data_IF_163663284282
#
_entry.id   IF_163663284282
#
_cell.length_a   1.000
_cell.length_b   1.000
_cell.length_c   1.000
_cell.angle_alpha   90.00
_cell.angle_beta   90.00
_cell.angle_gamma   90.00
#
_symmetry.space_group_name_H-M   'P 1'
#
loop_
_entity.id
_entity.type
_entity.pdbx_description
1 polymer ?
#
# COMPACT_ATOMS: atom_id res chain seq x y z
N UNK A 1 0.95 20.65 -16.30
CA UNK A 1 0.44 19.04 -16.21
C UNK A 1 1.78 18.57 -15.51
N UNK A 2 1.46 18.17 -14.12
CA UNK A 2 3.03 17.53 -13.75
C UNK A 2 2.89 15.73 -14.03
N UNK A 3 3.71 15.33 -14.69
CA UNK A 3 4.18 14.21 -15.17
C UNK A 3 3.87 13.33 -14.29
N UNK A 4 2.54 12.69 -14.24
CA UNK A 4 2.21 11.70 -13.71
C UNK A 4 3.29 10.14 -14.00
N UNK A 5 4.03 10.07 -15.26
CA UNK A 5 4.41 9.53 -15.40
C UNK A 5 5.61 8.93 -14.88
N UNK A 6 6.27 9.70 -13.61
CA UNK A 6 7.09 9.29 -12.98
C UNK A 6 7.15 7.82 -12.00
N UNK A 7 7.71 6.70 -12.13
CA UNK A 7 7.85 5.84 -11.03
C UNK A 7 7.65 6.25 -9.90
N UNK A 8 6.64 6.06 -8.76
CA UNK A 8 6.47 6.70 -7.70
C UNK A 8 6.86 5.49 -6.54
N UNK A 9 7.02 4.26 -7.10
CA UNK A 9 7.54 3.46 -6.06
C UNK A 9 8.82 2.72 -6.92
N UNK A 10 10.54 3.04 -6.47
CA UNK A 10 11.31 2.17 -6.86
C UNK A 10 12.29 1.48 -5.90
N UNK A 11 12.95 0.52 -6.41
CA UNK A 11 13.63 -0.03 -5.82
C UNK A 11 15.22 -0.08 -5.98
N UNK A 12 15.60 0.87 -4.65
CA UNK A 12 17.31 0.84 -5.44
C UNK A 12 17.93 -0.05 -4.81
N UNK A 13 19.43 -0.63 -5.49
CA UNK A 13 19.73 -1.59 -5.22
C UNK A 13 21.46 -0.88 -4.44
N UNK A 14 21.99 -1.23 -3.52
CA UNK A 14 23.57 -0.28 -3.06
C UNK A 14 24.54 -1.49 -3.66
N UNK A 15 25.19 -0.74 -4.59
CA UNK A 15 26.07 -1.32 -5.46
C UNK A 15 27.44 -1.83 -4.21
N UNK A 16 27.78 -0.79 -3.16
CA UNK A 16 28.85 -0.71 -2.03
C UNK A 16 28.86 -1.61 -1.44
N UNK A 17 27.58 -2.12 -1.16
CA UNK A 17 27.14 -2.99 0.19
C UNK A 17 27.04 -4.42 -0.92
N UNK A 18 27.39 -4.49 -2.54
CA UNK A 18 27.15 -5.80 -2.70
C UNK A 18 28.36 -6.74 -2.62
N UNK A 19 27.80 -7.59 -2.17
CA UNK A 19 29.05 -9.06 -1.92
C UNK A 19 28.93 -10.16 -2.56
N UNK A 20 29.84 -10.87 -3.16
CA UNK A 20 29.78 -11.75 -3.53
C UNK A 20 30.80 -12.93 -2.79
N UNK A 21 30.46 -14.08 -2.50
CA UNK A 21 31.34 -15.37 -1.71
C UNK A 21 31.45 -16.89 -2.73
N UNK A 22 32.56 -17.04 -3.07
CA UNK A 22 32.67 -18.22 -4.03
C UNK A 22 32.81 -18.97 -3.06
N UNK A 23 32.22 -20.55 -3.79
CA UNK A 23 32.64 -21.59 -3.11
C UNK A 23 33.19 -22.80 -3.90
N UNK A 24 34.33 -22.89 -4.54
CA UNK A 24 34.99 -23.36 -5.37
C UNK A 24 34.45 -25.17 -4.92
N UNK A 25 34.87 -25.53 -4.38
CA UNK A 25 34.01 -26.82 -3.71
C UNK A 25 32.88 -26.90 -4.33
N UNK A 26 32.10 -26.33 -3.92
CA UNK A 26 30.27 -26.31 -4.00
C UNK A 26 30.53 -26.26 -5.28
N UNK A 27 31.08 -25.58 -6.14
CA UNK A 27 31.03 -24.80 -7.30
C UNK A 27 29.44 -24.17 -7.10
N UNK A 28 29.30 -22.86 -6.16
CA UNK A 28 28.70 -22.06 -5.88
C UNK A 28 28.76 -20.75 -5.64
N UNK A 29 28.02 -19.70 -6.44
CA UNK A 29 28.55 -18.11 -6.30
C UNK A 29 27.29 -17.64 -5.53
N UNK A 30 27.42 -16.92 -4.50
CA UNK A 30 26.54 -16.14 -3.89
C UNK A 30 26.45 -14.95 -3.81
N UNK A 31 25.29 -14.15 -4.25
CA UNK A 31 25.01 -12.79 -3.89
C UNK A 31 24.48 -12.31 -2.71
N UNK A 32 24.97 -11.11 -2.45
CA UNK A 32 24.29 -10.56 -1.29
C UNK A 32 24.33 -9.02 -1.55
N UNK A 33 22.75 -8.66 -1.30
CA UNK A 33 22.73 -6.80 -1.44
C UNK A 33 21.79 -6.50 -0.96
N UNK A 34 22.24 -5.69 -0.46
CA UNK A 34 21.16 -4.51 0.03
C UNK A 34 20.19 -3.82 -1.38
N UNK A 35 19.10 -3.49 -0.60
CA UNK A 35 18.46 -2.73 -1.15
C UNK A 35 16.93 -2.13 -0.46
N UNK A 36 16.53 -0.79 -1.09
CA UNK A 36 15.64 -0.06 -0.21
C UNK A 36 14.57 0.11 -1.35
N UNK A 37 13.37 -0.34 -0.86
CA UNK A 37 12.01 0.20 -1.65
C UNK A 37 11.82 1.60 -1.12
N UNK A 38 12.06 2.86 -2.39
CA UNK A 38 11.29 3.85 -1.58
C UNK A 38 10.24 3.86 -2.21
N UNK A 39 9.96 4.78 -1.56
CA UNK A 39 7.69 4.93 -1.18
C UNK A 39 7.77 6.65 -1.38
N UNK A 40 7.18 7.10 -2.31
CA UNK A 40 6.82 8.52 -2.77
C UNK A 40 5.90 8.92 -1.58
N UNK A 41 6.98 10.28 -0.67
CA UNK A 41 6.24 10.89 0.18
C UNK A 41 4.91 11.95 -0.61
N UNK A 42 3.92 12.10 -0.51
CA UNK A 42 2.48 12.59 -0.82
C UNK A 42 1.96 13.18 0.97
N UNK A 43 1.53 14.25 0.29
CA UNK A 43 0.81 14.84 1.44
C UNK A 43 -0.72 14.69 1.62
N UNK A 44 -0.74 14.56 0.07
CA UNK A 44 -2.52 14.05 -0.22
C UNK A 44 -2.72 12.50 -0.18
N UNK A 45 -1.86 11.56 0.47
CA UNK A 45 -2.04 10.46 0.88
C UNK A 45 -2.67 9.93 1.75
N UNK A 46 -3.99 9.56 1.58
CA UNK A 46 -4.65 9.46 3.27
C UNK A 46 -3.52 8.07 3.93
N UNK A 47 -2.88 7.05 3.25
CA UNK A 47 -2.18 6.38 3.83
C UNK A 47 -1.10 6.72 3.94
N UNK A 48 -0.01 6.39 4.64
CA UNK A 48 1.49 6.18 5.18
C UNK A 48 1.70 4.91 4.84
N UNK A 49 2.51 4.27 3.24
CA UNK A 49 3.23 3.77 3.13
C UNK A 49 5.03 3.61 3.74
N UNK A 50 5.59 2.91 4.52
CA UNK A 50 6.34 2.89 4.87
C UNK A 50 7.45 2.52 3.45
N UNK A 51 9.28 3.33 3.33
CA UNK A 51 9.84 2.64 3.18
C UNK A 51 10.61 1.41 3.30
N UNK A 52 11.10 0.28 2.64
CA UNK A 52 11.54 -1.11 3.38
C UNK A 52 12.93 -0.81 3.13
N UNK A 53 13.54 -1.62 3.91
CA UNK A 53 15.03 -2.08 3.39
C UNK A 53 15.07 -3.48 3.42
N UNK A 54 15.65 -3.98 2.41
CA UNK A 54 15.60 -5.67 2.23
C UNK A 54 17.35 -6.08 1.69
N UNK A 55 17.71 -7.24 2.83
CA UNK A 55 19.28 -8.12 2.80
C UNK A 55 18.71 -9.00 1.53
N UNK A 56 18.83 -8.86 0.79
CA UNK A 56 18.65 -10.20 -0.46
C UNK A 56 19.83 -11.48 -0.51
N UNK A 57 18.96 -12.84 -0.78
CA UNK A 57 20.69 -13.46 -0.58
C UNK A 57 20.41 -14.73 -1.73
N UNK A 58 21.21 -14.72 -2.50
CA UNK A 58 20.50 -15.57 -3.68
C UNK A 58 22.00 -16.40 -4.52
N UNK A 59 21.70 -17.21 -4.70
CA UNK A 59 22.79 -18.25 -4.95
C UNK A 59 22.68 -18.97 -6.20
N UNK A 60 23.56 -18.85 -7.17
CA UNK A 60 23.81 -19.01 -8.34
C UNK A 60 25.39 -20.83 -8.13
N UNK A 61 24.15 -22.23 -8.40
CA UNK A 61 25.28 -23.19 -8.79
C UNK A 61 25.33 -23.83 -10.61
N UNK A 62 26.33 -23.99 -10.48
CA UNK A 62 27.21 -24.18 -11.50
C UNK A 62 26.56 -25.79 -11.94
N UNK A 63 26.18 -26.66 -12.86
CA UNK A 63 25.50 -27.57 -13.24
C UNK A 63 26.69 -28.59 -13.48
N UNK A 64 26.30 -30.01 -12.98
CA UNK A 64 27.51 -30.89 -13.20
C UNK A 64 27.66 -31.32 -14.92
N UNK A 65 28.99 -31.14 -15.45
CA UNK A 65 29.50 -31.22 -16.23
C UNK A 65 29.81 -29.65 -16.82
N UNK A 66 29.51 -28.89 -16.91
CA UNK A 66 30.09 -27.34 -16.58
C UNK A 66 31.20 -27.06 -16.36
N UNK A 67 32.00 -25.99 -17.14
CA UNK A 67 32.71 -25.08 -16.71
C UNK A 67 32.31 -24.51 -15.44
N UNK A 68 33.10 -23.50 -14.12
CA UNK A 68 32.94 -23.66 -13.19
C UNK A 68 33.49 -22.35 -14.02
N UNK A 69 32.77 -20.93 -14.64
CA UNK A 69 32.38 -19.92 -14.23
C UNK A 69 32.06 -18.98 -13.10
N UNK A 70 33.27 -17.79 -12.40
CA UNK A 70 33.16 -16.91 -11.89
C UNK A 70 32.54 -15.94 -11.98
N UNK A 71 33.04 -15.70 -13.23
CA UNK A 71 32.24 -14.28 -13.47
C UNK A 71 30.54 -14.33 -14.38
N UNK A 72 30.58 -15.78 -14.80
CA UNK A 72 29.34 -15.93 -15.32
C UNK A 72 28.24 -16.11 -13.79
N UNK A 73 29.13 -17.05 -13.01
CA UNK A 73 28.24 -17.11 -11.38
C UNK A 73 27.68 -16.35 -11.09
N UNK A 74 28.26 -14.92 -10.90
CA UNK A 74 28.21 -13.94 -10.29
C UNK A 74 26.84 -12.77 -11.33
N UNK A 75 27.06 -13.21 -12.59
CA UNK A 75 26.13 -12.19 -13.22
C UNK A 75 24.68 -12.59 -12.80
N UNK A 76 24.47 -14.57 -12.58
CA UNK A 76 23.55 -15.35 -12.51
C UNK A 76 22.74 -14.93 -11.01
N UNK A 77 23.85 -14.89 -10.18
CA UNK A 77 23.62 -14.86 -8.50
C UNK A 77 22.69 -13.39 -8.40
N UNK A 78 23.56 -12.18 -9.12
CA UNK A 78 22.95 -10.84 -8.92
C UNK A 78 21.67 -10.98 -9.57
N UNK A 79 21.33 -11.57 -10.56
CA UNK A 79 20.31 -11.64 -11.50
C UNK A 79 19.31 -12.12 -10.55
N UNK A 80 19.08 -13.15 -10.06
CA UNK A 80 18.35 -13.91 -9.23
C UNK A 80 18.33 -13.04 -8.04
N UNK A 81 19.52 -12.29 -7.13
CA UNK A 81 19.20 -11.76 -6.36
C UNK A 81 18.31 -10.26 -6.59
N UNK A 82 18.18 -9.74 -7.66
CA UNK A 82 17.51 -8.69 -8.33
C UNK A 82 15.82 -9.48 -8.20
N UNK A 83 15.28 -10.53 -8.63
CA UNK A 83 14.58 -10.69 -8.96
C UNK A 83 13.67 -11.50 -7.58
N UNK A 84 14.63 -11.94 -6.57
CA UNK A 84 13.90 -11.84 -5.16
C UNK A 84 13.48 -10.98 -4.47
N UNK A 85 14.30 -10.10 -4.63
CA UNK A 85 14.13 -8.50 -4.32
C UNK A 85 12.82 -7.86 -4.88
N UNK A 86 12.45 -7.58 -6.10
CA UNK A 86 11.34 -7.34 -6.85
C UNK A 86 9.94 -8.36 -5.83
N UNK A 87 10.45 -9.34 -6.09
CA UNK A 87 9.13 -10.37 -5.59
C UNK A 87 8.64 -10.06 -4.39
N UNK A 88 9.99 -9.30 -3.10
CA UNK A 88 9.49 -9.06 -1.91
C UNK A 88 8.49 -8.00 -1.86
N UNK A 89 9.35 -6.86 -2.62
CA UNK A 89 8.71 -5.42 -2.79
C UNK A 89 7.21 -5.96 -3.21
N UNK A 90 7.30 -6.31 -4.43
CA UNK A 90 5.84 -6.69 -4.84
C UNK A 90 5.01 -6.83 -3.91
N UNK A 91 5.47 -8.05 -3.38
CA UNK A 91 4.52 -9.15 -2.06
C UNK A 91 4.19 -7.75 -1.22
N UNK A 92 5.17 -7.42 -0.68
CA UNK A 92 4.76 -6.22 0.52
C UNK A 92 3.68 -5.22 -0.03
N UNK A 93 4.02 -5.07 -1.31
CA UNK A 93 2.99 -3.62 -1.91
C UNK A 93 1.70 -4.23 -2.20
N UNK A 94 1.70 -5.14 -2.42
CA UNK A 94 0.22 -6.13 -2.90
C UNK A 94 -0.33 -6.24 -1.58
N UNK A 95 0.01 -6.67 -0.07
CA UNK A 95 -0.05 -6.83 1.23
C UNK A 95 -0.71 -5.20 1.42
N UNK A 96 0.01 -4.26 1.27
CA UNK A 96 -0.40 -3.03 1.36
C UNK A 96 -1.92 -2.25 0.56
N UNK A 97 -1.79 -3.04 -0.76
CA UNK A 97 -2.67 -2.27 -1.67
C UNK A 97 -4.15 -3.44 -0.91
N UNK A 98 -4.15 -5.02 -0.33
CA UNK A 98 -5.64 -5.41 0.31
C UNK A 98 -5.34 -4.63 1.21
N UNK A 99 -4.67 -3.53 2.28
CA UNK A 99 -5.52 -3.11 3.55
C UNK A 99 -6.16 -1.67 2.78
N UNK A 100 -5.75 -1.30 2.12
CA UNK A 100 -6.31 -0.50 1.74
C UNK A 100 -7.46 -0.40 0.52
N UNK A 101 -7.98 -1.41 -0.27
CA UNK A 101 -8.67 -1.93 -0.34
C UNK A 101 -10.22 -2.94 0.71
N UNK A 102 -9.73 -2.90 1.68
CA UNK A 102 -10.58 -3.19 2.92
C UNK A 102 -10.71 -1.69 3.72
N UNK A 103 -10.19 -0.70 3.43
CA UNK A 103 -10.34 0.19 4.05
C UNK A 103 -11.44 1.05 3.13
N UNK A 104 -10.65 1.36 2.30
CA UNK A 104 -12.30 1.82 0.88
C UNK A 104 -13.21 1.00 0.82
N UNK A 105 -13.77 -0.85 0.86
CA UNK A 105 -14.68 -1.16 1.20
C UNK A 105 -15.51 -0.68 2.18
N UNK A 106 -14.51 -0.87 4.00
CA UNK A 106 -15.19 -0.32 5.19
C UNK A 106 -15.97 1.33 5.04
N UNK A 107 -15.08 2.09 4.00
CA UNK A 107 -15.71 3.11 4.09
C UNK A 107 -17.20 3.15 2.56
N UNK A 108 -17.24 2.97 1.96
CA UNK A 108 -18.12 2.53 1.12
C UNK A 108 -19.52 1.66 1.49
N UNK A 109 -19.06 1.20 2.72
CA UNK A 109 -20.76 0.29 3.18
C UNK A 109 -20.99 1.26 4.07
N UNK A 110 -20.19 2.01 4.72
CA UNK A 110 -20.64 3.47 6.03
C UNK A 110 -21.34 4.38 5.23
N UNK A 111 -21.05 4.69 3.79
CA UNK A 111 -21.43 5.48 3.14
C UNK A 111 -23.18 4.85 2.57
N UNK A 112 -23.04 3.79 2.17
CA UNK A 112 -24.99 3.46 1.79
C UNK A 112 -25.46 3.45 3.33
N UNK A 113 -24.66 3.06 4.28
CA UNK A 113 -25.96 3.26 5.41
C UNK A 113 -26.08 4.16 5.70
N UNK A 114 -25.06 5.66 5.91
CA UNK A 114 -25.57 7.07 5.88
C UNK A 114 -26.63 7.45 5.31
N UNK A 115 -26.69 6.89 3.81
CA UNK A 115 -27.67 7.27 2.82
C UNK A 115 -29.02 6.50 3.48
N UNK A 116 -29.14 5.17 3.72
CA UNK A 116 -30.00 5.07 4.23
C UNK A 116 -30.57 5.35 5.10
N UNK A 117 -29.81 5.33 6.40
CA UNK A 117 -30.56 6.43 7.81
C UNK A 117 -30.93 7.62 7.54
N UNK A 118 -30.08 8.56 6.59
CA UNK A 118 -30.28 9.90 6.02
C UNK A 118 -31.79 9.82 5.79
N UNK A 119 -31.91 8.77 4.61
CA UNK A 119 -33.63 8.70 3.88
C UNK A 119 -34.57 8.37 4.57
N UNK A 120 -34.20 7.41 5.96
CA UNK A 120 -34.91 7.20 6.63
C UNK A 120 -35.56 7.87 7.73
N UNK A 121 -34.28 8.92 8.34
CA UNK A 121 -34.99 10.15 9.07
C UNK A 121 -35.53 10.72 7.85
N UNK A 122 -35.45 11.31 6.87
CA UNK A 122 -36.24 12.46 5.71
C UNK A 122 -37.35 11.62 5.93
N UNK A 123 -37.77 10.40 5.76
CA UNK A 123 -39.32 10.10 5.87
C UNK A 123 -40.19 10.37 6.88
N UNK A 124 -39.13 10.06 8.14
CA UNK A 124 -39.69 10.06 9.25
C UNK A 124 -40.38 11.58 9.78
N UNK A 125 -39.19 12.66 9.29
CA UNK A 125 -39.25 14.25 9.41
C UNK A 125 -40.72 14.37 9.01
N UNK A 126 -41.03 14.26 7.74
CA UNK A 126 -41.92 14.71 6.99
C UNK A 126 -43.23 14.04 7.23
N UNK A 127 -43.27 12.77 8.08
CA UNK A 127 -44.48 11.77 8.41
C UNK A 127 -44.78 12.95 9.80
N UNK A 128 -43.89 13.33 10.51
CA UNK A 128 -44.83 13.56 11.43
C UNK A 128 -44.65 15.46 11.28
N UNK A 129 -44.01 16.38 10.54
CA UNK A 129 -44.74 17.57 9.72
C UNK A 129 -45.70 16.96 9.02
N UNK A 130 -46.18 16.04 8.76
CA UNK A 130 -47.66 16.43 7.87
C UNK A 130 -48.59 15.72 9.18
N UNK A 131 -48.36 15.13 10.14
CA UNK A 131 -49.43 15.07 11.02
C UNK A 131 -49.78 16.09 11.99
N UNK A 132 -51.13 16.52 11.85
CA UNK A 132 -51.57 17.69 12.03
C UNK A 132 -51.05 18.53 14.00
N UNK A 133 -49.90 18.34 13.81
CA UNK A 133 -49.25 19.56 15.35
C UNK A 133 -48.77 20.61 14.54
N UNK A 134 -49.42 21.61 15.02
CA UNK A 134 -49.02 23.15 14.38
C UNK A 134 -48.27 23.21 15.50
N UNK A 135 -48.19 22.79 16.34
CA UNK A 135 -46.99 23.60 17.80
C UNK A 135 -45.84 22.71 16.92
N UNK A 136 -45.58 21.95 16.40
CA UNK A 136 -44.51 21.09 16.29
C UNK A 136 -43.43 22.04 15.44
N UNK A 137 -43.83 22.94 14.18
CA UNK A 137 -43.29 23.55 13.04
C UNK A 137 -43.00 24.58 13.59
N UNK A 138 -43.71 25.31 14.79
CA UNK A 138 -42.75 26.66 15.27
C UNK A 138 -41.94 26.56 16.39
N UNK A 139 -41.85 25.35 17.00
CA UNK A 139 -40.78 25.19 17.83
C UNK A 139 -39.46 24.66 17.07
N UNK A 140 -39.68 23.87 15.64
CA UNK A 140 -38.23 24.00 14.92
C UNK A 140 -37.67 25.26 14.65
N UNK A 141 -38.63 26.18 13.64
CA UNK A 141 -38.31 27.59 13.66
C UNK A 141 -37.52 28.29 14.50
N UNK A 142 -37.54 28.02 16.07
CA UNK A 142 -36.92 28.47 16.91
C UNK A 142 -35.39 28.53 17.25
N UNK A 143 -34.67 27.43 16.50
CA UNK A 143 -33.48 26.95 16.61
C UNK A 143 -32.95 28.26 16.05
N UNK A 144 -32.17 28.91 16.46
CA UNK A 144 -31.11 30.20 15.48
C UNK A 144 -30.31 29.29 15.36
N UNK A 145 -29.35 29.71 13.95
CA UNK A 145 -28.35 29.12 13.74
C UNK A 145 -27.21 29.81 14.87
N UNK A 146 -26.27 28.90 15.50
CA UNK A 146 -25.22 29.26 16.57
C UNK A 146 -25.86 28.74 17.72
N UNK A 147 -26.99 28.00 18.18
CA UNK A 147 -27.53 26.95 19.38
C UNK A 147 -26.68 25.67 19.07
N UNK A 148 -25.95 25.85 19.99
CA UNK A 148 -24.95 24.35 20.38
C UNK A 148 -25.70 23.38 20.57
N UNK A 149 -26.62 22.38 19.55
CA UNK A 149 -26.92 21.09 19.83
C UNK A 149 -26.72 19.87 20.61
N UNK A 150 -26.70 19.61 22.17
CA UNK A 150 -26.69 18.73 22.87
C UNK A 150 -26.56 17.59 21.93
N UNK A 151 -25.89 16.73 21.81
CA UNK A 151 -26.86 15.28 21.59
C UNK A 151 -26.96 14.33 22.62
#
# INVERSE_FOLDING_TARGET
MKDYNRDYFKLSFDKEDTCFYINTKKRTVTCKVACRLEVPFSWESPVEIGGRYMNIVATAKCCKGDEFDVERGKRIALAKAENKAYRQAASYLFDQLKHLLFFQNGIRVFLEKADKQCEHNDNYIDMISNTQNPNYKESVSDVKNGDTIYM
#
